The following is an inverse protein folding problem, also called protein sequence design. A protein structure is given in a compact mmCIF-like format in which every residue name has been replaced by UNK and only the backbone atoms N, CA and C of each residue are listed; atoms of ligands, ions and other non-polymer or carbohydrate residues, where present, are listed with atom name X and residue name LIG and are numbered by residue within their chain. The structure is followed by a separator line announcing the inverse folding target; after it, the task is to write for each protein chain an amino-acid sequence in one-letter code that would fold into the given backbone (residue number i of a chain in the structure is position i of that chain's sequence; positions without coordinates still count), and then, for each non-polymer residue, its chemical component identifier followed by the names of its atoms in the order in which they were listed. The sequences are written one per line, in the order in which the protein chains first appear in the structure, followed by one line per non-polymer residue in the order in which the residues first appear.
data_IF_243078595691
#
_entry.id   IF_243078595691
#
_cell.length_a   1.000
_cell.length_b   1.000
_cell.length_c   1.000
_cell.angle_alpha   90.00
_cell.angle_beta   90.00
_cell.angle_gamma   90.00
#
_symmetry.space_group_name_H-M   'P 1'
#
loop_
_entity.id
_entity.type
_entity.pdbx_description
1 polymer ?
#
# COMPACT_ATOMS: atom_id res chain seq x y z
N UNK A 1 -12.71 -37.07 0.29
CA UNK A 1 -13.10 -36.39 1.67
C UNK A 1 -12.62 -34.89 2.21
N UNK A 2 -12.89 -34.25 0.96
CA UNK A 2 -12.41 -32.93 1.17
C UNK A 2 -12.46 -32.04 2.37
N UNK A 3 -11.34 -31.95 3.23
CA UNK A 3 -11.85 -31.37 3.92
C UNK A 3 -11.80 -29.93 4.09
N UNK A 4 -12.44 -28.74 3.85
CA UNK A 4 -12.47 -27.89 3.75
C UNK A 4 -13.04 -26.67 5.25
N UNK A 5 -11.19 -26.36 5.91
CA UNK A 5 -11.20 -25.73 6.65
C UNK A 5 -11.50 -24.62 6.46
N UNK A 6 -12.89 -24.04 7.26
CA UNK A 6 -13.81 -22.74 7.39
C UNK A 6 -12.74 -22.27 8.43
N UNK A 7 -11.62 -21.30 8.42
CA UNK A 7 -11.09 -20.69 8.88
C UNK A 7 -12.69 -19.28 9.47
N UNK A 8 -12.45 -19.17 10.95
CA UNK A 8 -13.46 -17.79 10.98
C UNK A 8 -12.75 -16.96 10.82
N UNK A 9 -13.60 -15.72 9.72
CA UNK A 9 -13.38 -14.66 9.47
C UNK A 9 -14.22 -13.85 10.43
N UNK A 10 -13.06 -14.13 11.78
CA UNK A 10 -14.21 -12.95 13.14
C UNK A 10 -13.21 -11.89 12.89
N UNK A 11 -14.07 -11.06 11.51
CA UNK A 11 -14.28 -9.81 11.83
C UNK A 11 -14.89 -9.02 12.86
N UNK A 12 -13.84 -8.42 14.34
CA UNK A 12 -14.76 -8.21 15.12
C UNK A 12 -15.09 -6.81 15.25
N UNK A 13 -16.54 -6.47 15.06
CA UNK A 13 -17.06 -5.09 15.71
C UNK A 13 -16.03 -4.32 16.83
N UNK A 14 -15.35 -3.26 16.20
CA UNK A 14 -14.44 -2.60 17.42
C UNK A 14 -15.65 -1.84 18.19
N UNK A 15 -14.70 -1.34 19.24
CA UNK A 15 -15.85 0.16 20.04
C UNK A 15 -14.90 1.41 19.90
N UNK A 16 -15.60 1.83 19.93
CA UNK A 16 -14.76 3.13 20.28
C UNK A 16 -15.47 3.78 21.57
N UNK A 17 -14.19 4.23 21.84
CA UNK A 17 -14.35 4.34 23.55
C UNK A 17 -13.67 5.97 24.02
N UNK A 18 -14.22 6.53 24.91
CA UNK A 18 -14.44 7.81 24.87
C UNK A 18 -13.82 7.95 26.80
N UNK A 19 -12.77 8.40 26.76
CA UNK A 19 -12.17 8.88 28.59
C UNK A 19 -12.24 10.20 28.63
N UNK A 20 -13.50 10.60 29.31
CA UNK A 20 -13.48 11.85 29.41
C UNK A 20 -12.16 12.31 29.95
N UNK A 21 -11.73 13.87 30.01
CA UNK A 21 -10.94 14.45 31.07
C UNK A 21 -10.84 14.87 32.48
N UNK A 22 -12.56 14.59 32.98
CA UNK A 22 -13.04 15.11 34.43
C UNK A 22 -12.17 14.02 34.99
N UNK A 23 -11.63 12.34 34.88
CA UNK A 23 -11.35 11.73 34.98
C UNK A 23 -12.52 10.51 35.80
N UNK A 24 -14.06 11.06 34.90
CA UNK A 24 -15.00 9.84 34.68
C UNK A 24 -14.78 8.57 33.74
N UNK A 25 -15.58 7.71 34.47
CA UNK A 25 -15.32 6.39 33.60
C UNK A 25 -15.42 6.73 32.17
N UNK A 26 -14.80 5.48 31.18
CA UNK A 26 -14.94 4.86 30.28
C UNK A 26 -16.19 4.96 29.73
N UNK A 27 -16.77 5.62 28.62
CA UNK A 27 -17.97 5.55 27.82
C UNK A 27 -17.87 5.17 26.55
N UNK A 28 -18.59 4.08 26.11
CA UNK A 28 -18.64 3.39 24.80
C UNK A 28 -19.22 4.61 23.70
N UNK A 29 -18.80 4.94 23.01
CA UNK A 29 -19.21 6.34 21.86
C UNK A 29 -20.16 5.32 20.98
N UNK A 30 -19.46 4.05 20.35
CA UNK A 30 -19.88 3.00 19.47
C UNK A 30 -19.40 2.50 19.12
N UNK A 31 -19.17 1.28 18.22
CA UNK A 31 -19.21 0.19 17.21
C UNK A 31 -18.87 0.71 15.93
N UNK A 32 -17.88 0.47 15.34
CA UNK A 32 -17.38 0.43 13.79
C UNK A 32 -17.14 -1.06 13.18
N UNK A 33 -18.04 -1.58 12.58
CA UNK A 33 -17.99 -2.95 11.52
C UNK A 33 -17.13 -2.46 9.98
N UNK A 34 -16.31 -3.31 10.09
CA UNK A 34 -14.96 -2.43 9.32
C UNK A 34 -15.62 -4.02 7.78
N UNK A 35 -16.30 -4.73 7.98
CA UNK A 35 -17.03 -5.33 6.71
C UNK A 35 -17.74 -4.21 5.98
N UNK A 36 -18.42 -3.45 6.72
CA UNK A 36 -19.50 -2.49 6.28
C UNK A 36 -18.76 -1.14 6.87
N UNK A 37 -18.91 -0.02 6.41
CA UNK A 37 -18.00 0.79 7.16
C UNK A 37 -18.97 1.73 7.48
N UNK A 38 -19.56 2.04 8.54
CA UNK A 38 -20.55 1.66 9.01
C UNK A 38 -20.26 2.01 10.81
N UNK A 39 -20.90 3.38 11.15
CA UNK A 39 -20.78 3.80 12.63
C UNK A 39 -22.21 3.70 13.42
N UNK A 40 -22.44 2.94 14.40
CA UNK A 40 -23.43 3.15 15.32
C UNK A 40 -23.10 3.30 16.48
N UNK A 41 -23.59 4.87 16.82
CA UNK A 41 -23.72 5.45 18.06
C UNK A 41 -24.27 4.67 19.02
N UNK A 42 -23.88 4.45 20.13
CA UNK A 42 -24.41 4.15 21.10
C UNK A 42 -24.37 5.71 22.70
N UNK A 43 -23.85 6.19 22.69
CA UNK A 43 -23.92 7.21 23.18
C UNK A 43 -24.23 8.21 22.92
N UNK A 44 -24.94 9.55 23.56
CA UNK A 44 -24.82 11.36 23.60
C UNK A 44 -23.54 11.91 24.04
N UNK A 45 -22.57 11.23 24.50
CA UNK A 45 -21.58 11.90 25.52
C UNK A 45 -20.79 12.96 24.75
N UNK A 46 -20.67 14.31 25.58
CA UNK A 46 -20.34 15.70 25.14
C UNK A 46 -19.65 16.00 26.25
N UNK A 47 -18.43 16.52 25.73
CA UNK A 47 -17.13 17.17 26.40
C UNK A 47 -15.91 16.57 25.97
N UNK A 48 -14.98 17.22 26.43
CA UNK A 48 -13.42 16.82 26.74
C UNK A 48 -13.19 15.67 26.98
N UNK A 49 -12.61 14.46 25.96
CA UNK A 49 -12.66 13.25 26.23
C UNK A 49 -11.46 12.36 24.72
N UNK A 50 -10.31 11.95 25.69
CA UNK A 50 -9.53 11.22 25.15
C UNK A 50 -10.66 9.87 24.04
N UNK A 51 -10.18 10.01 22.87
CA UNK A 51 -11.10 8.62 21.55
C UNK A 51 -10.48 8.16 21.68
N UNK A 52 -10.75 6.88 21.75
CA UNK A 52 -9.35 5.70 21.96
C UNK A 52 -10.06 4.33 22.03
N UNK A 53 -9.67 2.73 21.95
CA UNK A 53 -9.59 2.04 21.58
C UNK A 53 -9.18 0.77 22.72
N UNK A 54 -10.09 0.23 23.10
CA UNK A 54 -9.72 -0.96 23.72
C UNK A 54 -8.97 -2.14 23.25
N UNK A 55 -7.63 -2.38 23.33
CA UNK A 55 -6.42 -2.92 22.70
C UNK A 55 -6.12 -3.81 23.60
N UNK A 56 -6.03 -5.23 23.48
CA UNK A 56 -5.65 -6.13 24.58
C UNK A 56 -6.58 -5.99 25.99
N UNK A 57 -7.75 -5.47 26.51
CA UNK A 57 -7.91 -5.47 27.86
C UNK A 57 -7.60 -3.79 28.34
N UNK A 58 -6.55 -3.11 27.60
CA UNK A 58 -6.54 -1.40 27.84
C UNK A 58 -7.05 -0.68 27.13
N UNK A 59 -7.28 0.36 27.30
CA UNK A 59 -7.56 1.86 26.90
C UNK A 59 -6.69 2.49 26.60
N UNK A 60 -6.54 2.43 25.13
CA UNK A 60 -5.14 3.21 24.15
C UNK A 60 -6.12 4.60 23.88
N UNK A 61 -5.56 5.53 24.02
CA UNK A 61 -5.77 6.72 24.02
C UNK A 61 -5.09 7.23 22.62
N UNK A 62 -5.91 7.59 21.55
CA UNK A 62 -5.52 8.39 20.29
C UNK A 62 -6.12 9.45 19.92
N UNK A 63 -6.59 10.07 20.46
CA UNK A 63 -7.07 11.85 20.11
C UNK A 63 -8.38 12.35 21.24
N UNK A 64 -6.88 13.34 21.84
CA UNK A 64 -7.80 14.42 22.20
C UNK A 64 -9.00 15.12 21.98
N UNK A 65 -10.50 15.50 22.21
CA UNK A 65 -11.02 15.93 21.31
C UNK A 65 -12.36 16.93 22.21
N UNK A 66 -12.50 17.93 21.97
CA UNK A 66 -14.22 17.99 22.70
C UNK A 66 -15.07 17.45 21.48
N UNK A 67 -16.37 16.45 22.44
CA UNK A 67 -17.02 16.14 21.20
C UNK A 67 -18.29 16.48 21.92
N UNK A 68 -19.06 17.50 20.81
CA UNK A 68 -20.50 18.17 20.69
C UNK A 68 -21.37 17.48 20.41
N UNK A 69 -22.68 16.85 21.04
CA UNK A 69 -24.02 16.31 21.15
C UNK A 69 -24.49 16.84 19.74
N UNK A 70 -24.23 18.30 18.87
CA UNK A 70 -25.12 18.92 17.99
C UNK A 70 -24.50 18.70 16.46
N UNK A 71 -23.00 18.34 16.86
CA UNK A 71 -22.31 18.17 15.23
C UNK A 71 -21.94 16.53 14.82
N UNK A 72 -21.96 16.30 13.96
CA UNK A 72 -21.83 14.79 13.33
C UNK A 72 -20.40 14.21 13.75
N UNK A 73 -19.91 12.77 14.13
CA UNK A 73 -18.71 12.30 14.58
C UNK A 73 -18.44 12.10 13.14
N UNK A 74 -17.00 13.09 12.85
CA UNK A 74 -16.80 12.09 11.31
C UNK A 74 -14.88 11.13 12.26
N UNK A 75 -14.65 9.93 12.49
CA UNK A 75 -14.23 9.04 12.45
C UNK A 75 -13.28 8.70 10.79
N UNK A 76 -11.75 9.00 10.76
CA UNK A 76 -11.17 8.02 9.81
C UNK A 76 -10.27 7.19 10.53
N UNK A 77 -10.19 5.91 10.56
CA UNK A 77 -9.94 4.86 10.99
C UNK A 77 -8.68 4.06 9.88
N UNK A 78 -7.74 4.25 10.87
CA UNK A 78 -6.82 3.02 9.57
C UNK A 78 -6.62 1.78 10.05
N UNK A 79 -6.98 0.58 9.22
CA UNK A 79 -6.45 -0.34 9.85
C UNK A 79 -5.31 -1.72 8.99
N UNK A 80 -5.14 -2.17 9.75
CA UNK A 80 -3.60 -3.06 9.19
C UNK A 80 -4.44 -4.37 9.43
N UNK A 81 -3.93 -5.35 8.19
CA UNK A 81 -4.12 -6.77 8.64
C UNK A 81 -5.62 -6.96 9.43
N UNK A 82 -6.75 -6.30 8.97
CA UNK A 82 -7.78 -6.21 10.06
C UNK A 82 -8.09 -5.58 11.12
N UNK A 83 -7.00 -5.63 12.06
CA UNK A 83 -6.88 -4.89 12.88
C UNK A 83 -6.58 -3.52 13.04
N UNK A 84 -7.41 -1.95 13.55
CA UNK A 84 -7.10 -1.11 13.79
C UNK A 84 -6.13 0.04 14.23
N UNK A 85 -5.22 0.33 13.90
CA UNK A 85 -3.99 0.96 14.09
C UNK A 85 -4.15 2.36 14.36
N UNK A 86 -4.81 2.91 14.03
CA UNK A 86 -4.98 4.53 14.32
C UNK A 86 -6.19 4.61 14.49
N UNK A 87 -7.13 5.71 15.06
CA UNK A 87 -8.07 6.64 14.71
C UNK A 87 -7.51 7.81 14.82
N UNK A 88 -8.75 9.13 14.35
CA UNK A 88 -8.64 10.11 14.32
C UNK A 88 -10.26 10.36 14.14
N UNK A 89 -10.13 11.58 14.85
CA UNK A 89 -11.34 12.10 15.01
C UNK A 89 -11.32 13.66 14.42
N UNK A 90 -12.73 14.09 13.74
CA UNK A 90 -13.01 15.24 13.13
C UNK A 90 -14.46 15.66 13.67
N UNK A 91 -14.64 16.90 13.53
CA UNK A 91 -16.15 17.46 14.41
C UNK A 91 -16.81 17.26 12.53
N UNK A 92 -17.98 16.63 12.60
CA UNK A 92 -18.46 16.91 11.04
C UNK A 92 -19.35 18.54 11.06
N UNK A 93 -20.03 18.90 10.21
CA UNK A 93 -20.57 19.85 10.20
C UNK A 93 -22.57 19.70 10.93
N UNK A 94 -23.26 20.10 10.86
CA UNK A 94 -24.70 20.38 12.37
C UNK A 94 -25.20 19.10 11.49
N UNK A 95 -25.41 18.33 12.31
CA UNK A 95 -26.82 17.12 12.18
C UNK A 95 -26.95 16.46 10.69
N UNK A 96 -25.84 16.01 10.15
CA UNK A 96 -26.10 15.66 8.74
C UNK A 96 -24.81 13.73 9.32
N UNK A 97 -25.51 12.71 9.84
CA UNK A 97 -24.94 11.74 10.32
C UNK A 97 -23.91 11.48 10.57
N UNK A 98 -23.73 10.69 11.72
CA UNK A 98 -22.10 9.99 11.92
C UNK A 98 -21.91 9.39 10.64
N UNK A 99 -20.17 9.44 10.38
CA UNK A 99 -19.28 9.32 9.10
C UNK A 99 -18.14 8.55 9.38
N UNK A 100 -17.80 7.33 9.01
CA UNK A 100 -16.91 6.23 9.29
C UNK A 100 -15.80 6.56 7.81
N UNK A 101 -14.78 6.96 7.59
CA UNK A 101 -13.73 6.51 7.12
C UNK A 101 -12.90 5.24 7.14
N UNK A 102 -12.88 4.44 6.71
CA UNK A 102 -11.69 3.50 7.12
C UNK A 102 -10.80 3.51 5.76
N UNK A 103 -9.36 3.71 6.47
CA UNK A 103 -8.21 3.82 5.18
C UNK A 103 -7.52 2.43 5.69
N UNK A 104 -7.12 2.00 4.47
CA UNK A 104 -6.61 1.07 4.39
C UNK A 104 -5.22 1.48 4.02
N UNK A 105 -4.10 1.26 5.51
CA UNK A 105 -2.35 1.29 4.79
C UNK A 105 -1.76 0.76 3.63
N UNK A 106 -2.54 1.47 2.78
CA UNK A 106 -1.42 1.09 1.84
C UNK A 106 -0.28 1.04 1.91
N UNK A 107 0.54 -0.32 1.69
CA UNK A 107 2.04 -0.25 1.70
C UNK A 107 2.43 0.96 0.45
N UNK A 108 3.23 1.69 0.57
CA UNK A 108 3.88 2.36 -0.11
C UNK A 108 4.63 1.67 -0.96
N UNK A 109 4.84 2.22 -2.86
CA UNK A 109 4.97 1.29 -3.78
C UNK A 109 6.52 1.43 -3.28
N UNK A 110 7.36 -0.05 -3.68
CA UNK A 110 8.58 -0.37 -3.57
C UNK A 110 9.22 0.31 -4.36
N UNK A 111 10.02 1.31 -3.84
CA UNK A 111 11.01 2.24 -4.82
C UNK A 111 11.51 1.32 -5.69
N UNK A 112 11.68 1.75 -6.81
CA UNK A 112 12.47 1.11 -7.88
C UNK A 112 14.31 1.56 -7.36
N UNK A 113 14.53 0.69 -6.56
CA UNK A 113 15.66 0.80 -6.48
C UNK A 113 16.50 0.63 -7.93
N UNK A 114 17.37 1.67 -8.37
CA UNK A 114 18.29 1.53 -9.25
C UNK A 114 19.32 1.31 -8.92
N UNK A 115 20.09 -0.29 -8.89
CA UNK A 115 21.24 -0.88 -8.80
C UNK A 115 22.26 -0.08 -8.58
N UNK A 116 22.94 -0.30 -7.22
CA UNK A 116 24.23 0.99 -7.67
C UNK A 116 25.14 1.08 -8.62
N UNK A 117 25.48 1.82 -9.43
CA UNK A 117 26.34 2.31 -10.33
C UNK A 117 27.42 1.88 -10.04
N UNK A 118 27.87 0.77 -10.55
CA UNK A 118 28.94 -0.14 -10.26
C UNK A 118 30.11 0.80 -10.65
N UNK A 119 30.52 1.05 -10.12
CA UNK A 119 32.09 2.04 -10.25
C UNK A 119 33.08 1.54 -10.43
N UNK A 120 34.41 0.98 -11.14
CA UNK A 120 35.35 0.90 -11.28
C UNK A 120 36.52 1.45 -12.00
N UNK A 121 37.59 2.26 -11.07
CA UNK A 121 38.49 2.95 -11.27
C UNK A 121 37.77 4.61 -11.26
N UNK A 122 36.82 4.89 -10.21
CA UNK A 122 36.38 6.20 -10.02
C UNK A 122 35.60 6.54 -11.40
N UNK A 123 35.55 6.05 -12.31
CA UNK A 123 34.88 6.20 -13.83
C UNK A 123 33.46 5.40 -13.36
N UNK A 124 32.04 6.71 -14.03
CA UNK A 124 31.42 5.48 -14.78
C UNK A 124 31.26 4.84 -15.47
N UNK A 125 31.44 3.17 -15.43
CA UNK A 125 31.15 2.28 -16.63
C UNK A 125 30.69 2.96 -17.80
N UNK A 126 31.35 3.67 -18.95
CA UNK A 126 30.60 3.90 -20.05
C UNK A 126 30.43 2.23 -20.96
N UNK A 127 28.93 1.84 -21.01
CA UNK A 127 29.01 1.23 -21.78
C UNK A 127 29.76 1.02 -22.93
N UNK A 128 30.31 -0.20 -23.04
CA UNK A 128 31.30 -0.42 -24.37
C UNK A 128 30.50 -0.01 -25.43
N UNK A 129 30.73 0.68 -26.55
CA UNK A 129 30.00 0.93 -27.42
C UNK A 129 29.47 -0.16 -28.36
N UNK A 130 28.37 -0.15 -28.08
CA UNK A 130 27.42 -1.07 -28.99
C UNK A 130 28.28 -1.22 -30.66
N UNK A 131 29.24 -2.54 -30.80
CA UNK A 131 29.72 -2.45 -31.98
C UNK A 131 28.96 -2.95 -33.08
N UNK A 132 29.39 -2.09 -33.92
CA UNK A 132 28.34 -1.96 -35.30
C UNK A 132 28.49 -3.01 -35.93
N UNK A 133 27.31 -3.35 -36.52
CA UNK A 133 27.17 -4.69 -37.21
C UNK A 133 28.04 -5.37 -38.21
N UNK A 134 28.73 -4.19 -38.56
CA UNK A 134 29.92 -4.40 -39.55
C UNK A 134 31.27 -4.99 -38.66
N UNK A 135 31.15 -4.16 -37.48
CA UNK A 135 32.84 -4.68 -37.14
C UNK A 135 32.39 -6.02 -36.62
N UNK A 136 31.11 -6.66 -36.47
CA UNK A 136 30.94 -7.76 -35.35
C UNK A 136 31.19 -8.88 -36.38
N UNK A 137 30.62 -8.56 -37.61
CA UNK A 137 30.67 -9.72 -39.14
C UNK A 137 31.79 -9.52 -40.02
N UNK A 138 32.66 -8.63 -40.08
CA UNK A 138 33.12 -8.54 -41.02
C UNK A 138 34.47 -9.90 -41.63
N UNK A 139 34.33 -10.49 -40.29
CA UNK A 139 35.49 -11.50 -40.18
C UNK A 139 34.82 -13.02 -40.92
N UNK A 140 33.77 -12.86 -40.79
CA UNK A 140 32.40 -13.99 -41.82
C UNK A 140 32.66 -13.28 -42.93
N UNK A 141 32.12 -12.29 -43.02
CA UNK A 141 32.08 -11.41 -44.51
C UNK A 141 33.21 -11.76 -45.70
N UNK A 142 34.03 -11.56 -45.66
CA UNK A 142 35.37 -11.32 -45.98
C UNK A 142 35.64 -13.03 -46.63
N UNK A 143 35.75 -14.14 -45.96
CA UNK A 143 35.85 -15.82 -46.50
C UNK A 143 34.63 -15.38 -47.16
N UNK A 144 33.67 -15.72 -46.98
CA UNK A 144 32.42 -15.57 -48.01
C UNK A 144 32.41 -14.89 -49.26
N UNK A 145 32.85 -13.49 -49.28
CA UNK A 145 33.64 -13.00 -50.49
C UNK A 145 34.40 -13.76 -51.61
N UNK A 146 35.81 -13.84 -50.54
CA UNK A 146 36.74 -14.38 -51.37
C UNK A 146 36.46 -15.93 -51.74
N UNK A 147 35.34 -16.51 -51.05
CA UNK A 147 34.55 -17.62 -51.43
C UNK A 147 33.84 -17.63 -53.01
N UNK A 148 33.15 -16.52 -52.97
CA UNK A 148 32.13 -16.38 -54.46
C UNK A 148 33.34 -15.89 -55.26
N UNK A 149 34.06 -15.05 -54.88
CA UNK A 149 35.28 -14.39 -56.05
C UNK A 149 36.27 -15.83 -56.48
N UNK A 150 36.01 -16.55 -55.57
CA UNK A 150 37.20 -17.76 -56.03
C UNK A 150 36.45 -18.88 -56.78
N UNK A 151 35.18 -19.13 -56.72
CA UNK A 151 34.46 -20.25 -57.11
C UNK A 151 33.01 -19.98 -58.16
N UNK A 152 33.02 -18.35 -58.61
CA UNK A 152 32.27 -17.78 -59.78
C UNK A 152 32.56 -18.35 -60.38
N UNK A 153 33.45 -18.94 -61.14
CA UNK A 153 34.08 -18.83 -62.52
C UNK A 153 34.11 -20.31 -63.29
N UNK A 154 32.55 -20.23 -63.19
CA UNK A 154 32.19 -21.14 -65.22
C UNK A 154 30.64 -21.09 -64.96
N UNK A 155 29.89 -20.48 -65.87
CA UNK A 155 29.07 -21.10 -66.66
C UNK A 155 29.26 -22.65 -67.83
N UNK A 156 28.73 -23.46 -67.64
CA UNK A 156 28.87 -24.52 -67.91
C UNK A 156 27.94 -24.46 -69.55
N UNK A 157 28.74 -23.81 -70.30
CA UNK A 157 27.96 -24.08 -71.82
C UNK A 157 28.41 -25.32 -72.10
N UNK A 158 27.40 -25.95 -72.14
CA UNK A 158 26.85 -27.20 -73.68
C UNK A 158 27.02 -28.62 -72.80
N UNK A 159 25.64 -28.81 -73.14
CA UNK A 159 25.40 -29.89 -74.92
C UNK A 159 23.93 -29.94 -74.36
#
# INVERSE_FOLDING_TARGET
MLLLALLPSIVAATSILARPSDGSAVVTLGTIDLESPAFTSTSDFSGEACIGLNVAGSFVCHVLAQIDADKSKVFSVEAKDGVITKINFKKGPSAIEDKVIITTAQTAPEAAVREPVQLVNNEILKDEPEKSFIQKYWMYIVPILLLLLLGGGAPEEGK
#
